data_IF_102266389325
#
_entry.id   IF_102266389325
#
_cell.length_a   1.000
_cell.length_b   1.000
_cell.length_c   1.000
_cell.angle_alpha   90.00
_cell.angle_beta   90.00
_cell.angle_gamma   90.00
#
_symmetry.space_group_name_H-M   'P 1'
#
loop_
_entity.id
_entity.type
_entity.pdbx_description
1 polymer ?
#
# COMPACT_ATOMS: atom_id res chain seq x y z
N UNK A 1 -9.86 -28.18 4.59
CA UNK A 1 -10.67 -27.74 5.96
C UNK A 1 -10.43 -26.60 5.49
N UNK A 2 -12.09 -26.01 5.24
CA UNK A 2 -12.49 -24.81 5.42
C UNK A 2 -12.48 -23.72 6.42
N UNK A 3 -12.71 -24.30 8.07
CA UNK A 3 -11.90 -23.44 9.29
C UNK A 3 -11.23 -24.42 9.94
N UNK A 4 -10.06 -23.46 10.52
CA UNK A 4 -9.25 -24.67 11.37
C UNK A 4 -8.93 -23.39 12.43
N UNK A 5 -8.42 -24.22 13.73
CA UNK A 5 -8.37 -23.89 15.08
C UNK A 5 -7.48 -23.91 15.62
N UNK A 6 -6.66 -22.80 16.86
CA UNK A 6 -5.76 -23.01 17.05
C UNK A 6 -6.49 -22.67 18.66
N UNK A 7 -6.17 -23.39 19.42
CA UNK A 7 -6.54 -23.31 21.37
C UNK A 7 -6.95 -24.80 21.60
N UNK A 8 -7.09 -24.58 22.95
CA UNK A 8 -7.59 -25.99 23.63
C UNK A 8 -8.96 -25.99 23.64
N UNK A 9 -9.35 -27.17 23.73
CA UNK A 9 -11.32 -27.59 23.70
C UNK A 9 -11.16 -27.81 22.73
N UNK A 10 -12.69 -28.10 22.48
CA UNK A 10 -13.47 -28.47 20.93
C UNK A 10 -13.26 -27.67 20.48
N UNK A 11 -13.17 -27.40 19.23
CA UNK A 11 -13.62 -26.47 18.19
C UNK A 11 -14.66 -25.73 17.97
N UNK A 12 -15.78 -26.59 17.56
CA UNK A 12 -17.21 -26.26 17.64
C UNK A 12 -18.04 -25.50 18.80
N UNK A 13 -17.71 -25.96 20.04
CA UNK A 13 -18.09 -25.76 20.88
C UNK A 13 -17.57 -24.06 21.70
N UNK A 14 -16.10 -24.18 21.38
CA UNK A 14 -15.21 -22.54 21.15
C UNK A 14 -16.19 -21.61 20.22
N UNK A 15 -16.18 -22.50 18.69
CA UNK A 15 -16.53 -21.42 18.24
C UNK A 15 -18.12 -20.78 18.58
N UNK A 16 -19.31 -22.06 18.44
CA UNK A 16 -20.01 -21.69 19.00
C UNK A 16 -20.32 -20.54 20.58
N UNK A 17 -19.48 -20.82 21.29
CA UNK A 17 -19.24 -20.26 22.73
C UNK A 17 -18.84 -18.60 22.49
N UNK A 18 -18.07 -18.25 21.24
CA UNK A 18 -17.60 -16.48 20.70
C UNK A 18 -18.99 -16.25 20.06
N UNK A 19 -19.65 -17.47 19.72
CA UNK A 19 -21.02 -16.33 18.63
C UNK A 19 -21.86 -16.16 19.63
N UNK A 20 -22.11 -17.13 20.72
CA UNK A 20 -22.80 -16.60 21.85
C UNK A 20 -22.76 -15.56 22.62
N UNK A 21 -21.51 -15.47 22.70
CA UNK A 21 -20.92 -14.53 23.76
C UNK A 21 -19.66 -13.50 22.83
N UNK A 22 -20.66 -12.69 22.28
CA UNK A 22 -19.50 -12.49 21.40
C UNK A 22 -18.55 -10.76 22.49
N UNK A 23 -17.10 -11.21 22.25
CA UNK A 23 -15.95 -10.47 22.97
C UNK A 23 -16.27 -8.97 22.68
N UNK A 24 -15.58 -7.95 23.16
CA UNK A 24 -15.43 -6.83 22.78
C UNK A 24 -14.59 -6.42 22.14
N UNK A 25 -13.71 -7.31 21.90
CA UNK A 25 -12.41 -7.20 21.08
C UNK A 25 -11.92 -8.75 20.03
N UNK A 26 -11.54 -8.26 18.87
CA UNK A 26 -11.00 -9.96 18.60
C UNK A 26 -9.61 -9.22 17.31
N UNK A 27 -8.95 -9.88 17.24
CA UNK A 27 -8.10 -9.54 16.43
C UNK A 27 -8.17 -10.06 14.77
N UNK A 28 -7.42 -9.86 13.70
CA UNK A 28 -7.87 -9.52 12.44
C UNK A 28 -6.32 -9.63 11.65
N UNK A 29 -6.14 -10.70 10.77
CA UNK A 29 -4.92 -11.13 9.78
C UNK A 29 -5.47 -11.70 8.75
N UNK A 30 -4.99 -11.39 7.69
CA UNK A 30 -5.75 -11.80 6.06
C UNK A 30 -3.91 -12.27 5.71
N UNK A 31 -4.16 -13.54 4.74
CA UNK A 31 -3.33 -14.13 3.94
C UNK A 31 -3.72 -13.75 2.28
N UNK A 32 -2.65 -13.30 1.75
CA UNK A 32 -3.09 -13.27 0.08
C UNK A 32 -1.73 -13.96 -0.55
N UNK A 33 -2.20 -14.27 -1.94
CA UNK A 33 -0.90 -14.65 -2.58
C UNK A 33 0.44 -13.38 -2.99
N UNK A 34 0.44 -11.95 -3.14
CA UNK A 34 1.73 -11.68 -2.69
C UNK A 34 1.04 -10.35 -2.02
N UNK A 35 1.74 -9.68 -1.86
CA UNK A 35 1.32 -7.92 -1.53
C UNK A 35 0.65 -7.01 -2.52
N UNK A 36 0.79 -7.40 -3.67
CA UNK A 36 0.23 -6.77 -4.67
C UNK A 36 -1.07 -7.43 -4.84
N UNK A 37 -1.19 -8.87 -5.22
CA UNK A 37 -2.62 -9.62 -5.35
C UNK A 37 -3.24 -9.70 -3.60
N UNK A 38 -4.27 -9.05 -4.09
CA UNK A 38 -5.29 -8.80 -2.74
C UNK A 38 -6.43 -9.93 -3.04
N UNK A 39 -6.50 -11.14 -3.76
CA UNK A 39 -7.16 -12.08 -3.50
C UNK A 39 -7.05 -12.59 -1.99
N UNK A 40 -8.17 -12.64 -1.16
CA UNK A 40 -7.70 -13.23 0.08
C UNK A 40 -7.72 -14.76 -0.21
N UNK A 41 -6.71 -15.38 0.55
CA UNK A 41 -6.33 -17.04 0.66
C UNK A 41 -7.64 -17.26 1.64
N UNK A 42 -7.34 -16.27 2.92
CA UNK A 42 -8.31 -16.85 4.04
C UNK A 42 -7.84 -15.31 5.02
N UNK A 43 -8.46 -15.97 6.25
CA UNK A 43 -7.92 -14.70 7.17
C UNK A 43 -8.52 -15.72 8.72
N UNK A 44 -7.54 -14.87 9.52
CA UNK A 44 -7.65 -15.60 10.93
C UNK A 44 -8.43 -14.20 12.01
N UNK A 45 -9.36 -14.46 12.72
CA UNK A 45 -9.61 -14.20 13.83
C UNK A 45 -9.27 -14.66 15.49
N UNK A 46 -8.26 -13.97 15.89
CA UNK A 46 -8.16 -14.13 17.00
C UNK A 46 -8.58 -13.78 18.39
N UNK A 47 -9.26 -14.74 19.28
CA UNK A 47 -10.41 -14.30 20.41
C UNK A 47 -9.29 -13.80 21.99
N UNK A 48 -7.82 -14.23 21.86
CA UNK A 48 -7.24 -14.61 22.89
C UNK A 48 -6.02 -14.57 22.21
N UNK A 49 -4.80 -14.35 23.28
CA UNK A 49 -3.34 -14.65 22.78
C UNK A 49 -3.16 -16.02 22.83
N UNK A 50 -4.16 -17.22 23.22
CA UNK A 50 -3.88 -18.23 23.17
C UNK A 50 -4.99 -19.22 21.92
N UNK A 51 -6.45 -18.20 21.77
CA UNK A 51 -7.70 -19.01 20.41
C UNK A 51 -7.65 -18.16 19.56
N UNK A 52 -7.61 -18.77 18.16
CA UNK A 52 -7.39 -18.27 17.28
C UNK A 52 -8.83 -18.98 16.05
N UNK A 53 -9.69 -18.61 14.93
CA UNK A 53 -9.90 -19.50 14.22
C UNK A 53 -9.26 -18.69 12.95
N UNK A 54 -9.18 -19.87 11.75
CA UNK A 54 -8.67 -19.23 10.32
C UNK A 54 -9.74 -19.65 9.72
N UNK A 55 -10.29 -19.20 8.48
CA UNK A 55 -10.94 -19.52 7.57
C UNK A 55 -10.72 -19.41 6.10
N UNK A 56 -10.66 -20.62 5.34
CA UNK A 56 -10.35 -20.33 4.51
C UNK A 56 -11.14 -19.70 2.81
N UNK A 57 -10.78 -19.12 2.44
CA UNK A 57 -11.65 -18.13 1.46
C UNK A 57 -11.04 -18.39 -0.11
N UNK A 58 -10.31 -18.81 -0.57
CA UNK A 58 -9.83 -19.50 -1.45
C UNK A 58 -9.67 -21.10 -1.50
N UNK A 59 -10.00 -22.09 -2.71
CA UNK A 59 -10.53 -21.17 -3.91
C UNK A 59 -12.20 -21.43 -3.28
N UNK A 60 -12.86 -21.65 -2.49
CA UNK A 60 -14.16 -21.39 -1.85
C UNK A 60 -14.43 -20.90 -0.41
N UNK A 61 -15.05 -20.21 -0.53
CA UNK A 61 -15.62 -19.83 1.21
C UNK A 61 -16.25 -20.26 2.33
N UNK A 62 -15.80 -20.53 3.61
CA UNK A 62 -17.04 -21.35 4.02
C UNK A 62 -18.48 -20.68 4.28
N UNK A 63 -19.30 -21.25 5.03
CA UNK A 63 -20.65 -21.10 4.87
C UNK A 63 -20.93 -20.52 5.96
N UNK A 64 -20.27 -21.08 6.88
CA UNK A 64 -20.33 -20.25 8.32
C UNK A 64 -19.55 -18.97 8.47
N UNK A 65 -19.28 -18.32 7.71
CA UNK A 65 -18.94 -16.80 7.42
C UNK A 65 -19.71 -15.73 7.80
N UNK A 66 -21.05 -16.24 7.12
CA UNK A 66 -22.55 -15.37 7.86
C UNK A 66 -22.41 -15.21 9.23
N UNK A 67 -22.43 -16.44 9.93
CA UNK A 67 -22.54 -16.69 11.42
C UNK A 67 -21.25 -15.56 12.03
N UNK A 68 -20.45 -15.48 11.51
CA UNK A 68 -19.44 -14.08 11.91
C UNK A 68 -19.88 -12.61 12.04
N UNK A 69 -21.00 -12.45 11.37
CA UNK A 69 -21.73 -11.08 11.02
C UNK A 69 -21.68 -10.11 12.46
N UNK A 70 -22.58 -10.39 13.89
CA UNK A 70 -22.51 -10.12 14.88
C UNK A 70 -21.19 -9.77 15.26
N UNK A 71 -19.76 -10.33 14.80
CA UNK A 71 -18.60 -10.29 15.83
C UNK A 71 -18.24 -8.54 14.63
N UNK A 72 -18.00 -9.16 13.39
CA UNK A 72 -17.24 -8.21 12.33
C UNK A 72 -18.02 -6.99 11.94
N UNK A 73 -19.71 -6.84 12.36
CA UNK A 73 -20.34 -5.90 11.68
C UNK A 73 -20.85 -4.73 12.34
N UNK A 74 -20.48 -5.32 13.85
CA UNK A 74 -20.80 -4.39 14.98
C UNK A 74 -19.51 -3.40 15.53
N UNK A 75 -19.89 -2.11 15.56
CA UNK A 75 -19.34 -1.03 16.13
C UNK A 75 -18.88 -1.55 17.43
N UNK A 76 -19.40 -2.12 18.32
CA UNK A 76 -19.00 -1.69 19.89
C UNK A 76 -17.57 -3.02 19.65
N UNK A 77 -17.65 -3.84 19.05
CA UNK A 77 -16.48 -4.90 19.17
C UNK A 77 -14.99 -4.40 17.83
N UNK A 78 -14.31 -4.28 19.02
CA UNK A 78 -12.67 -3.60 18.66
C UNK A 78 -12.24 -4.78 17.76
N UNK A 79 -11.78 -4.29 16.52
CA UNK A 79 -11.18 -4.94 15.54
C UNK A 79 -9.63 -4.59 15.32
N UNK A 80 -8.80 -5.77 15.93
CA UNK A 80 -7.39 -5.30 16.05
C UNK A 80 -6.90 -5.92 14.90
N UNK A 81 -5.17 -5.76 14.32
CA UNK A 81 -4.86 -5.44 13.07
C UNK A 81 -3.43 -5.44 13.67
N UNK A 82 -2.53 -5.88 12.25
CA UNK A 82 -0.81 -4.92 12.68
C UNK A 82 -1.06 -4.87 11.01
N UNK A 83 -0.94 -3.37 11.18
CA UNK A 83 -1.05 -2.56 9.17
C UNK A 83 -2.45 -2.51 9.10
N UNK A 84 -3.00 -2.16 10.00
CA UNK A 84 -4.72 -2.12 9.43
C UNK A 84 -4.65 -2.04 8.03
N UNK A 85 -4.51 -1.13 7.46
CA UNK A 85 -4.69 -0.54 6.27
C UNK A 85 -5.06 -1.60 4.96
N UNK A 86 -3.91 -2.75 5.25
CA UNK A 86 -3.67 -3.70 4.59
C UNK A 86 -5.01 -4.50 4.69
N UNK A 87 -5.22 -5.28 6.13
CA UNK A 87 -6.09 -6.43 6.36
C UNK A 87 -7.46 -5.78 5.94
N UNK A 88 -7.99 -4.70 6.65
CA UNK A 88 -8.91 -4.08 6.26
C UNK A 88 -9.78 -3.84 4.99
N UNK A 89 -8.35 -3.11 3.98
CA UNK A 89 -8.79 -3.38 2.54
C UNK A 89 -9.07 -5.00 2.03
N UNK A 90 -8.70 -5.60 2.51
CA UNK A 90 -8.06 -6.66 1.78
C UNK A 90 -9.80 -7.99 2.20
N UNK A 91 -10.61 -7.58 3.70
CA UNK A 91 -11.63 -8.26 4.03
C UNK A 91 -13.07 -8.15 3.48
N UNK A 92 -13.43 -6.79 2.80
CA UNK A 92 -14.19 -6.49 1.65
C UNK A 92 -14.39 -7.18 0.74
N UNK A 93 -13.15 -7.91 -0.07
CA UNK A 93 -13.24 -8.86 -0.47
C UNK A 93 -13.84 -9.70 -0.90
N UNK A 94 -13.48 -10.29 0.36
CA UNK A 94 -14.44 -11.78 0.86
C UNK A 94 -15.84 -11.76 1.03
N UNK A 95 -16.52 -12.25 0.00
CA UNK A 95 -18.19 -13.03 0.17
C UNK A 95 -18.63 -12.35 1.44
N UNK A 96 -19.88 -12.12 1.22
CA UNK A 96 -20.56 -12.05 2.81
C UNK A 96 -19.63 -11.10 4.10
N UNK A 97 -18.59 -10.03 3.25
CA UNK A 97 -18.03 -8.90 4.43
C UNK A 97 -17.72 -7.84 4.10
N UNK A 98 -18.30 -7.75 2.29
CA UNK A 98 -18.38 -6.25 1.95
C UNK A 98 -18.83 -5.12 2.79
N UNK A 99 -19.23 -5.44 3.76
CA UNK A 99 -19.77 -4.39 4.43
C UNK A 99 -19.63 -4.35 5.88
N UNK A 100 -18.38 -5.05 6.66
CA UNK A 100 -18.14 -5.32 7.83
C UNK A 100 -17.72 -3.44 8.14
N UNK A 101 -17.82 -3.72 9.81
CA UNK A 101 -17.31 -2.30 10.31
C UNK A 101 -16.10 -2.51 10.67
N UNK A 102 -15.80 -0.70 10.29
CA UNK A 102 -14.36 -0.27 10.47
C UNK A 102 -14.50 0.60 11.27
N UNK A 103 -15.32 1.44 12.19
CA UNK A 103 -15.23 2.22 13.12
C UNK A 103 -14.66 1.83 14.66
N UNK A 104 -14.07 0.95 15.00
CA UNK A 104 -13.69 0.63 16.14
C UNK A 104 -12.15 -0.25 15.52
N UNK A 105 -10.86 0.45 15.50
CA UNK A 105 -10.42 -0.17 14.55
C UNK A 105 -8.98 0.26 15.81
N UNK A 106 -8.26 -0.53 16.47
CA UNK A 106 -6.81 -1.09 16.77
C UNK A 106 -5.64 -1.07 16.37
N UNK A 107 -4.71 -0.09 15.58
CA UNK A 107 -4.00 -0.85 14.70
C UNK A 107 -2.28 -0.79 15.84
N UNK A 108 -1.86 -2.01 15.96
CA UNK A 108 -0.72 -2.27 16.77
C UNK A 108 0.81 -1.93 16.31
N UNK A 109 0.85 -1.61 15.09
CA UNK A 109 1.67 -1.19 14.23
C UNK A 109 1.53 0.28 14.75
N UNK A 110 1.20 1.63 14.61
CA UNK A 110 0.82 2.24 14.71
C UNK A 110 1.12 2.82 16.55
N UNK A 111 0.45 1.81 16.99
CA UNK A 111 0.68 1.99 18.61
C UNK A 111 2.11 1.96 19.17
N UNK A 112 2.74 0.58 18.43
CA UNK A 112 3.89 0.63 18.84
C UNK A 112 4.96 1.54 18.47
N UNK A 113 4.73 2.16 17.09
CA UNK A 113 5.52 3.63 16.82
C UNK A 113 5.58 4.76 17.66
N UNK A 114 4.21 5.13 18.09
CA UNK A 114 3.72 6.03 19.19
C UNK A 114 4.55 5.43 20.64
N UNK A 115 5.16 4.33 20.82
CA UNK A 115 5.52 4.37 21.94
C UNK A 115 7.24 3.98 21.53
N UNK A 116 7.68 4.24 20.65
CA UNK A 116 8.90 4.07 20.43
C UNK A 116 9.65 3.33 19.88
N UNK A 117 8.73 2.41 19.21
CA UNK A 117 9.38 1.43 18.67
C UNK A 117 10.47 1.92 17.41
N UNK A 118 11.42 1.23 17.31
CA UNK A 118 12.14 1.71 15.59
C UNK A 118 11.78 0.50 14.70
N UNK A 119 11.94 -0.50 14.91
CA UNK A 119 11.22 -1.73 14.34
C UNK A 119 10.12 -2.32 14.07
N UNK A 120 8.93 -2.18 13.72
CA UNK A 120 7.64 -2.43 14.53
C UNK A 120 6.90 -3.42 13.24
N UNK A 121 8.00 -4.21 12.55
CA UNK A 121 7.43 -5.72 12.06
C UNK A 121 6.75 -6.95 12.85
N UNK A 122 5.87 -7.47 12.63
CA UNK A 122 5.02 -7.98 13.39
C UNK A 122 5.94 -9.46 14.45
N UNK A 123 7.05 -9.58 13.44
CA UNK A 123 7.90 -11.09 13.72
C UNK A 123 8.90 -10.30 14.43
N UNK A 124 9.00 -9.05 14.85
CA UNK A 124 10.78 -8.30 15.42
C UNK A 124 9.40 -8.11 16.58
N UNK A 125 7.84 -7.73 17.06
CA UNK A 125 7.58 -7.61 17.93
C UNK A 125 7.04 -8.39 19.12
N UNK A 126 6.63 -9.41 18.24
CA UNK A 126 6.33 -10.95 18.85
C UNK A 126 6.77 -11.40 20.12
N UNK A 127 8.08 -11.23 20.36
CA UNK A 127 8.58 -11.60 21.48
C UNK A 127 8.41 -10.66 22.63
N UNK A 128 7.84 -9.80 22.43
CA UNK A 128 7.48 -8.17 23.81
C UNK A 128 6.32 -9.39 24.20
N UNK A 129 5.68 -10.32 23.89
CA UNK A 129 4.23 -10.83 24.32
C UNK A 129 4.59 -12.18 24.41
N UNK A 130 6.13 -12.82 24.33
CA UNK A 130 6.44 -14.29 24.63
C UNK A 130 5.98 -14.97 23.29
N UNK A 131 5.48 -14.77 21.90
CA UNK A 131 5.41 -15.19 21.19
C UNK A 131 6.30 -15.43 20.14
N UNK A 132 6.49 -16.22 18.73
CA UNK A 132 7.27 -15.89 17.66
C UNK A 132 6.13 -15.46 16.74
N UNK A 133 6.66 -15.16 15.46
CA UNK A 133 6.08 -14.94 14.42
C UNK A 133 6.97 -14.91 13.28
N UNK A 134 6.62 -14.91 12.04
CA UNK A 134 7.88 -15.24 10.83
C UNK A 134 7.15 -14.01 9.63
N UNK A 135 7.90 -13.63 9.26
CA UNK A 135 7.46 -13.07 8.13
C UNK A 135 7.15 -13.75 6.88
N UNK A 136 6.42 -12.95 5.77
CA UNK A 136 5.87 -13.73 4.74
C UNK A 136 6.85 -14.50 3.52
N UNK A 137 7.96 -13.15 3.79
CA UNK A 137 9.02 -13.19 2.86
C UNK A 137 9.92 -14.96 3.18
N UNK A 138 10.25 -14.67 4.58
CA UNK A 138 11.03 -15.81 5.15
C UNK A 138 10.23 -17.08 4.92
N UNK A 139 8.98 -16.92 5.34
CA UNK A 139 8.03 -18.49 5.30
C UNK A 139 8.19 -18.82 3.84
N UNK A 140 7.94 -17.97 2.88
CA UNK A 140 7.71 -18.47 2.01
C UNK A 140 9.04 -19.09 1.04
N UNK A 141 10.03 -18.20 1.62
CA UNK A 141 11.74 -19.07 1.41
C UNK A 141 12.31 -20.10 1.75
N UNK A 142 11.38 -20.80 3.15
CA UNK A 142 11.54 -21.86 3.51
C UNK A 142 10.87 -23.03 3.02
N UNK A 143 9.70 -22.41 2.39
CA UNK A 143 8.73 -23.32 1.34
C UNK A 143 9.63 -23.73 -0.48
N UNK A 144 10.15 -22.49 -0.50
CA UNK A 144 10.74 -22.64 -2.01
C UNK A 144 10.04 -22.06 -2.55
N UNK A 145 9.13 -21.37 -2.33
CA UNK A 145 7.64 -20.79 -2.74
C UNK A 145 8.29 -18.90 -3.39
N UNK A 146 7.35 -18.37 -4.12
CA UNK A 146 7.54 -16.83 -4.74
C UNK A 146 5.89 -16.35 -4.41
N UNK A 147 5.42 -17.19 -4.57
CA UNK A 147 4.02 -16.42 -3.91
C UNK A 147 3.47 -17.99 -3.30
N UNK A 148 2.13 -17.06 -1.80
CA UNK A 148 1.68 -18.08 -0.91
C UNK A 148 1.24 -18.99 -0.58
N UNK A 149 0.23 -18.76 -1.79
CA UNK A 149 -0.52 -20.43 -2.66
C UNK A 149 -0.19 -21.53 -2.71
N UNK A 150 1.46 -21.31 -2.91
CA UNK A 150 2.90 -22.28 -3.59
C UNK A 150 3.37 -23.32 -1.90
N UNK A 151 2.86 -22.57 -1.04
CA UNK A 151 2.82 -22.91 0.26
C UNK A 151 1.97 -23.96 1.23
N UNK A 152 1.97 -24.45 1.70
CA UNK A 152 1.25 -25.99 2.41
C UNK A 152 0.34 -25.12 2.66
N UNK A 153 -1.18 -25.22 2.84
CA UNK A 153 -2.36 -24.60 3.08
C UNK A 153 -2.60 -24.22 4.81
N UNK A 154 -2.60 -25.66 5.07
CA UNK A 154 -1.98 -25.85 6.98
C UNK A 154 -1.34 -24.91 7.89
N UNK A 155 -0.09 -24.65 6.88
CA UNK A 155 1.18 -23.42 7.67
C UNK A 155 0.72 -22.19 6.95
N UNK A 156 0.45 -22.15 6.44
CA UNK A 156 -0.40 -20.65 6.14
C UNK A 156 -1.44 -20.34 7.32
N UNK A 157 -2.56 -21.33 7.09
CA UNK A 157 -3.51 -21.17 8.35
C UNK A 157 -2.65 -21.11 9.70
N UNK A 158 -1.84 -21.46 9.99
CA UNK A 158 -1.46 -21.71 11.23
C UNK A 158 -0.69 -20.27 11.31
N UNK A 159 0.56 -19.51 10.51
CA UNK A 159 0.32 -18.37 10.46
C UNK A 159 -0.12 -17.45 10.32
N UNK A 160 -1.58 -17.33 9.56
CA UNK A 160 -2.12 -16.46 10.00
C UNK A 160 -3.03 -16.30 11.01
N UNK A 161 -2.91 -17.53 11.76
CA UNK A 161 -3.83 -17.47 13.27
C UNK A 161 -2.59 -16.88 14.36
N UNK A 162 -2.00 -17.53 14.00
CA UNK A 162 -0.36 -16.78 14.79
C UNK A 162 -0.62 -15.86 14.60
N UNK A 163 -0.26 -14.52 13.59
CA UNK A 163 -0.05 -13.57 13.34
C UNK A 163 -0.90 -12.47 14.23
N UNK A 164 -2.37 -13.12 13.79
CA UNK A 164 -3.77 -12.72 14.47
C UNK A 164 -3.25 -12.53 16.24
N UNK A 165 -3.07 -13.91 16.52
CA UNK A 165 -2.75 -13.99 18.45
C UNK A 165 -1.63 -13.01 18.98
N UNK A 166 -0.87 -12.92 18.16
CA UNK A 166 0.79 -12.08 18.64
C UNK A 166 0.00 -10.58 18.00
N UNK A 167 -0.80 -10.16 17.06
CA UNK A 167 -1.54 -8.65 17.17
C UNK A 167 -2.54 -8.57 18.59
N UNK A 168 -3.06 -9.36 18.70
CA UNK A 168 -4.36 -9.45 20.36
C UNK A 168 -3.11 -9.41 21.57
N UNK A 169 -1.94 -10.05 21.60
CA UNK A 169 -0.96 -10.09 22.35
C UNK A 169 -0.49 -8.81 22.99
N UNK A 170 0.20 -7.96 21.55
CA UNK A 170 0.52 -6.33 21.36
C UNK A 170 -0.71 -5.21 22.22
N UNK A 171 -1.64 -5.75 21.85
CA UNK A 171 -2.96 -5.28 22.13
C UNK A 171 -3.10 -4.86 23.49
N UNK A 172 -2.91 -5.62 24.42
CA UNK A 172 -3.35 -6.12 25.70
C UNK A 172 -1.93 -5.71 26.67
N UNK A 173 -0.27 -5.64 25.33
CA UNK A 173 0.64 -4.97 26.29
C UNK A 173 0.51 -2.86 26.05
N UNK A 174 0.07 -2.88 25.09
CA UNK A 174 0.15 -1.02 24.71
C UNK A 174 -1.16 -0.25 25.15
N UNK A 175 -2.33 -1.04 25.16
CA UNK A 175 -3.50 -0.55 25.17
C UNK A 175 -3.65 0.70 26.12
N UNK A 176 -3.36 0.08 27.59
CA UNK A 176 -3.43 1.55 28.64
C UNK A 176 -2.09 2.43 28.31
N UNK A 177 -1.08 2.22 27.50
CA UNK A 177 0.05 3.15 27.92
C UNK A 177 -0.58 4.26 26.25
N UNK A 178 -1.09 3.32 25.53
CA UNK A 178 -1.23 4.48 24.17
C UNK A 178 -2.68 5.39 24.94
N UNK A 179 -3.77 4.70 25.75
CA UNK A 179 -4.67 5.76 26.15
C UNK A 179 -4.16 6.81 27.40
N UNK A 180 -3.03 6.22 28.50
CA UNK A 180 -2.64 7.70 28.95
C UNK A 180 -1.48 8.35 28.22
N UNK A 181 -0.87 8.09 27.30
CA UNK A 181 0.10 8.70 26.63
C UNK A 181 -0.08 9.62 25.49
N UNK A 182 -1.28 8.80 24.34
CA UNK A 182 -1.16 9.29 23.61
C UNK A 182 -2.99 9.48 22.60
N UNK A 183 -4.10 8.87 23.69
CA UNK A 183 -5.22 8.73 22.95
C UNK A 183 -5.77 9.28 21.96
N UNK A 184 -5.73 10.98 22.15
CA UNK A 184 -6.77 11.49 21.22
C UNK A 184 -5.53 11.52 19.65
N UNK A 185 -4.03 11.53 19.69
CA UNK A 185 -3.52 10.98 18.52
C UNK A 185 -3.84 10.03 17.92
N UNK A 186 -3.89 8.46 18.30
CA UNK A 186 -4.21 7.33 18.10
C UNK A 186 -5.79 7.03 17.57
N UNK A 187 -6.67 8.17 18.43
CA UNK A 187 -7.97 8.00 17.80
C UNK A 187 -8.24 8.81 16.43
N UNK A 188 -7.34 9.75 16.09
CA UNK A 188 -7.23 10.71 14.78
C UNK A 188 -6.80 9.25 13.57
N UNK A 189 -5.59 8.86 13.46
CA UNK A 189 -4.84 7.65 13.20
C UNK A 189 -6.35 6.64 12.49
N UNK A 190 -6.68 6.59 13.92
CA UNK A 190 -7.65 5.25 13.89
C UNK A 190 -8.82 5.60 13.10
N UNK A 191 -9.17 6.99 12.92
CA UNK A 191 -10.48 7.58 12.05
C UNK A 191 -10.11 7.46 10.78
N UNK A 192 -8.93 7.67 10.53
CA UNK A 192 -8.13 8.33 8.94
C UNK A 192 -8.21 6.93 8.48
N UNK A 193 -7.86 5.48 8.84
CA UNK A 193 -7.60 4.17 7.97
C UNK A 193 -8.62 3.68 7.54
N UNK A 194 -10.27 4.08 7.73
CA UNK A 194 -11.16 3.51 6.81
C UNK A 194 -11.46 4.72 5.64
N UNK A 195 -11.42 5.75 5.85
CA UNK A 195 -11.18 6.83 4.86
C UNK A 195 -9.99 6.27 3.62
N UNK A 196 -8.67 6.39 4.23
CA UNK A 196 -7.86 5.87 3.17
C UNK A 196 -8.43 4.54 2.17
N UNK A 197 -8.74 3.79 3.30
CA UNK A 197 -9.11 2.46 2.51
C UNK A 197 -10.39 2.45 1.45
N UNK A 198 -11.11 3.75 1.46
CA UNK A 198 -12.33 4.12 1.27
C UNK A 198 -12.38 4.33 -0.29
N UNK A 199 -11.14 5.74 -0.28
CA UNK A 199 -10.39 6.27 -1.29
C UNK A 199 -9.40 5.79 -2.23
N UNK A 200 -8.81 4.55 -1.48
CA UNK A 200 -8.43 3.42 -1.90
C UNK A 200 -8.99 2.78 -3.21
N UNK A 201 -10.18 2.15 -2.56
CA UNK A 201 -10.89 1.44 -3.11
C UNK A 201 -11.83 2.04 -4.13
N UNK A 202 -12.34 3.24 -4.10
CA UNK A 202 -12.82 4.57 -5.22
C UNK A 202 -12.26 4.58 -6.08
N UNK A 203 -11.00 5.05 -6.45
CA UNK A 203 -10.24 5.47 -7.43
C UNK A 203 -10.51 6.31 -8.12
N UNK A 204 -10.01 6.92 -8.99
CA UNK A 204 -10.86 8.05 -9.79
C UNK A 204 -10.95 7.49 -11.24
N UNK A 205 -12.27 8.06 -11.71
CA UNK A 205 -12.69 7.99 -13.03
C UNK A 205 -11.52 8.12 -14.19
N UNK A 206 -11.25 7.72 -15.31
CA UNK A 206 -10.01 8.01 -16.45
C UNK A 206 -11.25 8.52 -17.65
N UNK A 207 -11.07 9.66 -18.31
CA UNK A 207 -11.49 9.84 -19.81
C UNK A 207 -10.76 9.11 -20.60
N UNK A 208 -11.07 7.73 -21.07
CA UNK A 208 -10.12 7.55 -21.95
C UNK A 208 -9.82 8.10 -23.41
N UNK A 209 -10.27 8.86 -24.02
CA UNK A 209 -10.37 9.73 -24.81
C UNK A 209 -9.35 10.83 -24.25
N UNK A 210 -9.59 11.58 -23.73
CA UNK A 210 -8.88 12.72 -23.90
C UNK A 210 -7.50 11.81 -23.03
N UNK A 211 -6.99 10.70 -22.33
CA UNK A 211 -5.75 10.33 -22.35
C UNK A 211 -4.97 9.87 -23.56
N UNK A 212 -5.83 8.58 -24.23
CA UNK A 212 -5.44 8.94 -25.81
C UNK A 212 -4.82 9.94 -26.93
N UNK A 213 -5.84 10.88 -26.28
CA UNK A 213 -5.54 11.80 -27.52
C UNK A 213 -3.80 12.75 -26.66
N UNK A 214 -4.19 12.76 -25.42
CA UNK A 214 -3.00 13.08 -25.02
C UNK A 214 -1.66 12.02 -25.26
N UNK A 215 -1.58 10.77 -25.27
CA UNK A 215 -0.96 9.69 -25.47
C UNK A 215 -0.23 10.11 -26.99
N UNK A 216 -0.57 10.04 -27.82
CA UNK A 216 -0.83 10.27 -29.37
C UNK A 216 0.30 11.65 -29.37
N UNK A 217 -0.01 12.50 -28.37
CA UNK A 217 0.49 14.08 -28.78
C UNK A 217 1.29 13.59 -28.18
N UNK A 218 1.98 13.16 -26.88
CA UNK A 218 3.22 12.43 -25.96
C UNK A 218 3.94 11.95 -26.75
N UNK A 219 3.59 10.82 -27.79
CA UNK A 219 4.46 9.91 -28.49
C UNK A 219 4.70 10.82 -29.77
N UNK A 220 4.18 11.82 -30.25
CA UNK A 220 4.40 12.68 -31.43
C UNK A 220 5.99 13.70 -30.74
N UNK A 221 5.82 14.15 -29.44
CA UNK A 221 6.60 15.12 -28.88
C UNK A 221 8.12 14.15 -28.78
N UNK A 222 7.73 13.19 -27.91
CA UNK A 222 8.63 12.12 -27.53
C UNK A 222 9.59 11.94 -28.93
N UNK A 223 8.93 11.67 -29.93
CA UNK A 223 9.82 11.13 -31.29
C UNK A 223 10.21 12.52 -31.95
N UNK A 224 9.72 13.62 -32.13
CA UNK A 224 10.27 15.05 -32.13
C UNK A 224 11.95 15.16 -31.47
N UNK A 225 11.49 15.00 -30.44
CA UNK A 225 13.32 15.43 -29.31
C UNK A 225 14.25 13.97 -29.70
N UNK A 226 13.49 13.06 -29.89
CA UNK A 226 14.54 11.68 -30.48
C UNK A 226 15.41 12.26 -31.85
N UNK A 227 14.54 12.39 -32.26
CA UNK A 227 14.99 12.96 -34.18
C UNK A 227 16.07 13.68 -34.01
N UNK A 228 15.66 15.20 -33.04
CA UNK A 228 16.78 16.30 -32.64
C UNK A 228 17.96 15.53 -32.05
N UNK A 229 18.02 14.49 -30.60
CA UNK A 229 18.71 14.21 -30.30
C UNK A 229 19.48 13.13 -31.14
N UNK A 230 19.07 12.32 -32.20
CA UNK A 230 20.24 11.13 -32.67
C UNK A 230 20.96 12.90 -33.74
N UNK A 231 20.71 13.79 -34.16
CA UNK A 231 21.76 14.24 -34.99
C UNK A 231 23.07 14.99 -33.89
N UNK A 232 22.70 14.88 -32.64
CA UNK A 232 23.67 14.77 -32.02
C UNK A 232 24.51 13.48 -31.53
N UNK A 233 24.08 12.73 -32.06
CA UNK A 233 24.95 11.24 -31.78
C UNK A 233 24.43 10.87 -30.30
N UNK A 234 23.05 11.11 -30.36
CA UNK A 234 22.59 10.43 -28.75
C UNK A 234 21.30 9.49 -29.12
N UNK A 235 21.96 8.56 -29.32
CA UNK A 235 20.85 7.24 -29.63
C UNK A 235 19.79 6.47 -28.65
N UNK A 236 20.21 6.70 -27.27
CA UNK A 236 19.54 6.63 -25.67
C UNK A 236 19.46 7.64 -24.98
N UNK A 237 18.29 8.80 -25.44
CA UNK A 237 18.28 9.54 -24.44
C UNK A 237 18.06 8.96 -22.94
N UNK A 238 17.51 8.52 -22.56
CA UNK A 238 17.23 7.83 -21.36
C UNK A 238 18.95 7.34 -20.27
N UNK A 239 19.80 7.01 -21.45
CA UNK A 239 21.12 6.73 -21.23
C UNK A 239 22.00 8.12 -20.48
N UNK A 240 21.60 8.20 -18.99
CA UNK A 240 22.68 9.62 -18.60
C UNK A 240 23.88 9.58 -18.86
N UNK A 241 24.78 8.00 -19.01
CA UNK A 241 26.19 7.77 -19.61
C UNK A 241 26.62 8.46 -20.74
N UNK A 242 25.49 8.31 -21.47
CA UNK A 242 25.75 8.41 -22.77
C UNK A 242 25.60 9.92 -23.06
N UNK A 243 24.06 10.28 -22.33
CA UNK A 243 24.30 11.99 -22.91
C UNK A 243 25.23 12.62 -21.66
N UNK A 244 25.60 12.54 -20.50
CA UNK A 244 27.20 13.27 -20.23
C UNK A 244 28.28 13.32 -20.98
N UNK A 245 28.41 11.91 -21.50
CA UNK A 245 30.01 11.73 -22.37
C UNK A 245 30.28 12.77 -23.73
N UNK A 246 28.22 13.06 -24.30
CA UNK A 246 28.26 13.64 -25.64
C UNK A 246 28.40 14.91 -24.74
N UNK A 247 27.76 15.68 -23.84
CA UNK A 247 27.93 17.12 -23.62
C UNK A 247 28.98 17.02 -23.26
N UNK A 248 30.08 16.22 -22.52
CA UNK A 248 31.22 16.65 -21.93
C UNK A 248 32.54 16.65 -22.95
N UNK A 249 32.12 15.79 -24.29
CA UNK A 249 32.61 16.26 -25.92
C UNK A 249 32.50 17.44 -26.16
N UNK A 250 30.99 18.13 -26.15
CA UNK A 250 30.91 19.19 -27.05
C UNK A 250 31.93 20.22 -25.85
N UNK A 251 32.62 20.00 -24.84
CA UNK A 251 32.91 21.52 -23.73
C UNK A 251 32.16 21.59 -22.88
N UNK A 252 30.59 21.21 -22.65
CA UNK A 252 30.45 21.24 -21.03
C UNK A 252 30.86 20.43 -19.99
N UNK A 253 30.91 21.70 -19.03
CA UNK A 253 31.88 20.82 -17.31
C UNK A 253 30.85 20.79 -16.71
N UNK A 254 30.68 19.57 -16.49
CA UNK A 254 29.80 18.61 -15.92
C UNK A 254 30.34 18.36 -14.21
N UNK A 255 29.38 18.64 -13.44
CA UNK A 255 29.94 17.44 -12.33
C UNK A 255 29.57 15.80 -12.28
N UNK A 256 30.52 15.55 -11.55
CA UNK A 256 30.38 14.30 -11.58
C UNK A 256 29.34 13.47 -10.66
N UNK A 257 28.69 12.52 -10.75
CA UNK A 257 27.57 11.61 -9.87
C UNK A 257 28.49 11.63 -8.55
N UNK A 258 26.96 11.19 -7.42
CA UNK A 258 27.49 11.50 -6.01
C UNK A 258 29.11 10.01 -6.04
N UNK A 259 28.50 9.00 -6.78
CA UNK A 259 29.36 7.71 -6.78
C UNK A 259 30.43 7.99 -7.38
N UNK A 260 30.95 8.94 -8.28
CA UNK A 260 32.08 9.26 -8.99
C UNK A 260 32.22 8.31 -9.94
N UNK A 261 31.37 7.96 -10.60
CA UNK A 261 31.06 6.62 -11.76
C UNK A 261 30.53 7.28 -13.22
N UNK A 262 30.26 8.53 -13.55
CA UNK A 262 29.64 9.06 -14.35
C UNK A 262 29.43 10.40 -14.30
N UNK A 263 29.31 11.34 -15.52
CA UNK A 263 28.70 12.90 -15.35
C UNK A 263 27.63 12.81 -15.20
N UNK A 264 27.35 13.93 -14.21
CA UNK A 264 25.63 13.87 -13.82
C UNK A 264 25.11 15.07 -15.04
N UNK A 265 23.43 14.55 -14.88
CA UNK A 265 23.36 14.73 -16.24
C UNK A 265 21.59 15.32 -15.36
N UNK A 266 21.47 15.31 -13.92
CA UNK A 266 20.24 15.72 -13.55
C UNK A 266 19.54 17.25 -13.84
N UNK A 267 18.58 17.00 -13.77
CA UNK A 267 18.07 18.52 -14.19
C UNK A 267 18.82 19.64 -14.06
N UNK A 268 18.59 19.82 -12.38
CA UNK A 268 19.51 21.07 -12.45
C UNK A 268 20.90 21.41 -13.28
N UNK A 269 21.98 20.31 -13.16
CA UNK A 269 22.81 20.20 -14.26
C UNK A 269 23.03 20.22 -15.45
N UNK A 270 21.81 20.51 -16.11
CA UNK A 270 21.31 20.60 -17.35
C UNK A 270 20.45 21.83 -17.87
N UNK A 271 19.86 21.93 -16.94
CA UNK A 271 19.32 23.80 -16.93
C UNK A 271 20.34 24.96 -16.94
N UNK A 272 20.83 24.69 -16.70
CA UNK A 272 22.00 25.90 -16.69
C UNK A 272 22.88 25.96 -17.94
N UNK A 273 23.14 25.47 -18.77
CA UNK A 273 24.06 24.52 -20.11
C UNK A 273 23.25 25.53 -21.05
N UNK A 274 23.78 26.16 -21.41
CA UNK A 274 23.59 26.93 -22.85
C UNK A 274 24.45 26.18 -23.95
N UNK A 275 23.40 24.61 -23.95
CA UNK A 275 24.02 23.99 -24.80
C UNK A 275 22.40 23.13 -25.75
N UNK A 276 21.89 23.73 -26.85
CA UNK A 276 20.66 22.92 -27.53
C UNK A 276 20.57 21.57 -27.22
N UNK A 277 21.50 20.68 -27.34
CA UNK A 277 21.45 18.89 -26.91
C UNK A 277 20.97 19.28 -25.79
N UNK A 278 21.46 19.75 -24.34
CA UNK A 278 20.82 20.15 -22.77
C UNK A 278 19.64 19.61 -23.01
N UNK A 279 18.96 21.03 -23.56
CA UNK A 279 17.25 21.97 -23.34
C UNK A 279 16.86 20.36 -24.55
N UNK A 280 17.25 19.81 -25.52
CA UNK A 280 16.54 18.33 -26.42
C UNK A 280 16.60 17.51 -24.94
N UNK A 281 17.94 17.21 -24.49
CA UNK A 281 17.19 16.36 -23.25
C UNK A 281 16.15 15.93 -22.09
N UNK A 282 16.39 17.80 -21.79
CA UNK A 282 15.06 17.87 -20.78
C UNK A 282 14.13 17.46 -21.06
N UNK A 283 13.93 18.16 -22.29
CA UNK A 283 12.41 18.54 -23.27
C UNK A 283 11.92 16.71 -23.17
N UNK A 284 12.52 15.65 -24.16
CA UNK A 284 12.77 14.59 -24.13
C UNK A 284 12.41 13.95 -22.57
N UNK A 285 13.24 13.74 -21.35
CA UNK A 285 12.68 13.15 -20.51
C UNK A 285 11.13 13.72 -19.93
N UNK A 286 11.35 15.06 -19.61
CA UNK A 286 10.13 15.71 -19.46
C UNK A 286 8.79 14.59 -19.87
N UNK A 287 8.72 14.91 -21.87
CA UNK A 287 7.78 14.31 -22.24
C UNK A 287 8.03 12.51 -22.44
N UNK A 288 8.91 12.27 -22.31
CA UNK A 288 8.92 10.34 -21.91
C UNK A 288 8.38 9.90 -20.62
N UNK A 289 8.77 10.64 -19.91
CA UNK A 289 8.61 10.48 -18.29
C UNK A 289 6.74 10.74 -18.42
N UNK A 290 6.23 11.69 -18.77
CA UNK A 290 4.82 11.67 -18.65
C UNK A 290 3.87 10.60 -19.31
N UNK A 291 4.52 10.23 -20.69
CA UNK A 291 4.10 9.39 -21.74
C UNK A 291 4.47 8.15 -20.73
N UNK A 292 5.37 7.31 -20.44
CA UNK A 292 5.90 6.14 -19.87
C UNK A 292 5.59 5.91 -18.21
N UNK A 293 5.09 6.40 -18.17
CA UNK A 293 5.04 6.39 -16.23
C UNK A 293 3.79 6.92 -16.08
N UNK A 294 3.02 8.04 -16.52
CA UNK A 294 1.53 8.74 -15.81
C UNK A 294 0.27 8.27 -17.19
N UNK A 295 0.82 7.95 -18.10
CA UNK A 295 -0.23 7.96 -19.51
C UNK A 295 -0.38 6.83 -20.18
N UNK A 296 0.77 6.10 -20.01
CA UNK A 296 0.45 4.89 -20.95
C UNK A 296 0.30 3.48 -20.16
N UNK A 297 1.18 3.73 -18.83
CA UNK A 297 0.27 2.57 -17.78
C UNK A 297 -0.57 2.39 -17.39
N UNK A 298 -1.77 3.37 -17.84
CA UNK A 298 -3.16 3.51 -17.35
C UNK A 298 -4.39 3.52 -18.70
N UNK A 299 -3.80 3.04 -20.07
CA UNK A 299 -4.55 2.49 -20.94
C UNK A 299 -5.08 1.71 -20.64
N UNK A 300 -6.39 1.63 -21.03
CA UNK A 300 -7.45 0.90 -20.97
C UNK A 300 -8.22 0.34 -19.46
N UNK A 301 -7.89 1.21 -18.16
CA UNK A 301 -8.16 0.68 -17.49
C UNK A 301 -9.65 1.73 -16.98
N UNK A 302 -10.51 1.41 -16.11
CA UNK A 302 -11.43 2.23 -16.28
C UNK A 302 -11.70 3.37 -15.20
N UNK A 303 -10.72 3.27 -14.39
CA UNK A 303 -10.42 3.72 -12.94
C UNK A 303 -8.12 3.84 -12.17
N UNK A 304 -8.44 5.30 -11.82
CA UNK A 304 -7.37 4.92 -11.83
C UNK A 304 -7.04 4.85 -10.24
N UNK A 305 -6.64 3.72 -9.52
CA UNK A 305 -6.34 2.93 -8.21
C UNK A 305 -4.75 3.56 -8.06
N UNK A 306 -5.22 3.69 -6.55
CA UNK A 306 -3.49 4.12 -5.74
C UNK A 306 -4.16 3.66 -4.41
N UNK A 307 -3.05 3.34 -3.65
CA UNK A 307 -2.74 3.25 -2.60
C UNK A 307 -2.36 4.31 -1.14
N UNK A 308 -3.30 4.95 -0.34
CA UNK A 308 -2.95 5.57 0.03
C UNK A 308 -3.50 5.27 1.81
N UNK A 309 -1.67 6.05 2.09
CA UNK A 309 -1.16 5.73 3.81
C UNK A 309 -0.59 6.13 4.19
N UNK A 310 -0.55 6.98 5.66
CA UNK A 310 -0.49 7.77 6.44
C UNK A 310 1.55 7.53 6.55
N UNK A 311 2.30 8.57 5.76
CA UNK A 311 3.64 8.27 6.10
C UNK A 311 4.04 8.66 7.47
N UNK A 312 4.46 7.33 8.29
CA UNK A 312 4.74 7.60 9.59
C UNK A 312 5.89 8.44 10.27
N UNK A 313 6.88 8.54 9.81
CA UNK A 313 7.67 9.73 10.15
C UNK A 313 7.48 10.90 9.96
N UNK A 314 7.06 11.73 8.89
CA UNK A 314 6.41 12.95 8.69
C UNK A 314 4.93 13.14 8.92
N UNK A 315 3.90 12.28 8.96
CA UNK A 315 2.89 12.33 9.62
C UNK A 315 1.62 13.14 8.36
N UNK A 316 2.31 12.76 7.06
CA UNK A 316 1.84 13.42 6.07
C UNK A 316 1.05 12.13 5.12
N UNK A 317 -0.48 12.67 4.61
CA UNK A 317 -0.98 11.35 3.26
C UNK A 317 0.23 11.21 2.57
N UNK A 318 0.08 9.87 1.67
CA UNK A 318 1.08 9.67 0.85
C UNK A 318 -0.29 8.84 -0.13
N UNK A 319 1.32 8.23 -1.25
CA UNK A 319 0.45 7.11 -2.48
C UNK A 319 1.33 6.57 -2.89
N UNK A 320 1.41 5.35 -3.18
CA UNK A 320 1.77 4.35 -3.98
C UNK A 320 1.34 3.44 -4.69
N UNK A 321 1.95 2.59 -5.39
CA UNK A 321 1.49 1.93 -6.51
C UNK A 321 0.62 2.51 -7.47
N UNK A 322 1.21 3.70 -8.22
CA UNK A 322 0.92 5.11 -8.61
C UNK A 322 0.89 5.96 -7.62
N UNK A 323 1.71 6.71 -7.40
CA UNK A 323 1.61 7.62 -6.75
C UNK A 323 0.88 8.89 -7.32
N UNK A 324 -0.28 9.16 -6.76
CA UNK A 324 -1.08 10.28 -7.38
C UNK A 324 -0.35 12.17 -7.15
N UNK A 325 0.23 11.91 -5.80
CA UNK A 325 0.72 13.27 -5.80
C UNK A 325 1.84 13.43 -6.77
N UNK A 326 2.45 12.80 -7.38
CA UNK A 326 3.52 13.13 -8.10
C UNK A 326 2.65 13.15 -9.97
N UNK A 327 1.43 13.18 -9.89
CA UNK A 327 0.92 13.51 -11.52
C UNK A 327 1.13 14.86 -11.85
N UNK A 328 1.82 14.82 -12.71
CA UNK A 328 1.70 16.57 -13.10
C UNK A 328 0.58 17.22 -13.48
N UNK A 329 0.41 18.84 -13.02
CA UNK A 329 -0.64 19.25 -13.26
C UNK A 329 -1.55 19.28 -15.05
N UNK A 330 -0.28 19.01 -15.55
CA UNK A 330 -0.94 19.15 -17.13
C UNK A 330 -1.42 18.08 -17.64
N UNK A 331 -1.43 16.70 -16.68
CA UNK A 331 -2.09 15.54 -17.63
C UNK A 331 -3.27 15.14 -16.38
N UNK A 332 -3.61 16.22 -15.81
CA UNK A 332 -5.02 15.71 -14.30
C UNK A 332 -6.28 16.29 -14.65
N UNK A 333 -6.32 16.96 -16.02
CA UNK A 333 -7.35 16.98 -16.62
C UNK A 333 -8.35 15.46 -17.35
N UNK A 334 -7.16 14.12 -17.35
CA UNK A 334 -7.87 12.98 -17.56
C UNK A 334 -8.34 12.51 -16.89
N UNK A 335 -8.53 12.56 -15.42
CA UNK A 335 -9.84 12.25 -14.61
C UNK A 335 -11.12 12.79 -14.69
N UNK A 336 -12.11 11.80 -14.52
CA UNK A 336 -13.17 12.51 -13.96
C UNK A 336 -13.74 12.13 -12.92
N UNK A 337 -13.92 13.64 -12.51
CA UNK A 337 -15.46 12.98 -10.69
C UNK A 337 -16.66 12.75 -11.52
N UNK A 338 -17.01 11.89 -10.52
CA UNK A 338 -18.28 10.16 -10.87
C UNK A 338 -19.49 11.18 -10.48
N UNK A 339 -18.92 12.61 -10.19
CA UNK A 339 -20.61 13.49 -9.84
C UNK A 339 -21.05 14.16 -10.81
N UNK A 340 -20.12 14.57 -11.95
CA UNK A 340 -19.71 15.30 -12.73
C UNK A 340 -19.09 16.67 -12.27
N UNK A 341 -18.67 17.08 -11.04
CA UNK A 341 -17.47 17.82 -10.48
C UNK A 341 -16.82 18.05 -9.45
N UNK A 342 -15.16 18.34 -9.63
CA UNK A 342 -14.89 18.39 -8.68
C UNK A 342 -14.80 19.47 -8.04
N UNK A 343 -14.75 19.30 -6.33
CA UNK A 343 -14.80 20.00 -5.38
C UNK A 343 -13.51 20.39 -4.98
N UNK A 344 -12.59 21.27 -4.72
CA UNK A 344 -11.13 21.23 -4.29
C UNK A 344 -11.42 22.36 -2.96
N UNK A 345 -10.38 22.14 -1.95
CA UNK A 345 -10.64 22.73 -0.76
C UNK A 345 -8.78 22.41 -0.52
N UNK A 346 -8.93 23.84 -0.19
CA UNK A 346 -6.64 23.92 0.01
C UNK A 346 -6.91 24.66 1.44
N UNK A 347 -5.86 24.33 2.34
CA UNK A 347 -5.44 25.20 3.77
C UNK A 347 -4.56 26.78 3.20
N UNK A 348 -4.89 27.48 2.70
CA UNK A 348 -3.98 28.67 2.76
C UNK A 348 -2.94 29.14 3.39
N UNK A 349 -1.83 28.69 3.32
CA UNK A 349 -0.64 28.87 4.03
C UNK A 349 -0.74 28.01 5.40
N UNK A 350 -0.99 26.65 5.47
CA UNK A 350 -0.37 25.84 6.92
C UNK A 350 0.83 25.86 7.08
N UNK A 351 1.94 25.73 6.60
CA UNK A 351 3.22 26.22 6.66
C UNK A 351 3.71 27.39 6.14
N UNK A 352 3.81 28.57 7.07
CA UNK A 352 4.79 29.93 6.77
C UNK A 352 5.57 29.32 5.99
N UNK A 353 5.95 30.35 4.96
CA UNK A 353 6.84 29.99 4.00
C UNK A 353 8.25 30.70 4.92
#
# INVERSE_FOLDING_TARGET
>A
MTITYYGSGNPKERFQYFLDNPPATIAIDVETPSITERMPLGFAIAFSPQEAFYFQVYPEPPRELELLKPLLFNSQVCKIAHYALFDLSVLPLVPHLTGFDRSNIFDTNTAARLLGRDRTALSILAPEVGMIAEDAKSFMQKHKATNMMDCPAVEVASKCQMDAKVAFGLYLSYYSQIQEQYAAYFQVEMQVIPILIDLSMGGLSIDQRARADLEAKLQDEVEFYRRQLEQYGVEKPGSTQQVGYILGKRGNFLPMTRKKTQLSTAERDLEFLDDPMAAAVLGWRQKDKLLSTYISPIAGDDRFYTEYYLDTVVGRLNSKNRNIQNIPPECRFIFLPDNGCFTTGDYSQEHPR
#
